data_IF_577553831593
#
_entry.id   IF_577553831593
#
_cell.length_a   1.000
_cell.length_b   1.000
_cell.length_c   1.000
_cell.angle_alpha   90.00
_cell.angle_beta   90.00
_cell.angle_gamma   90.00
#
_symmetry.space_group_name_H-M   'P 1'
#
loop_
_entity.id
_entity.type
_entity.pdbx_description
1 polymer ?
#
# COMPACT_ATOMS: atom_id res chain seq x y z
N UNK A 1 -15.84 25.70 -4.34
CA UNK A 1 -15.81 24.28 -3.97
C UNK A 1 -15.98 23.71 -5.32
N UNK A 2 -15.13 22.91 -6.00
CA UNK A 2 -15.18 22.61 -7.69
C UNK A 2 -15.91 21.00 -7.27
N UNK A 3 -16.19 20.88 -7.82
CA UNK A 3 -17.53 19.90 -8.42
C UNK A 3 -16.50 18.12 -8.46
N UNK A 4 -16.43 17.31 -7.77
CA UNK A 4 -15.61 16.01 -7.62
C UNK A 4 -16.44 15.74 -9.46
N UNK A 5 -15.65 15.35 -10.13
CA UNK A 5 -15.11 14.26 -11.00
C UNK A 5 -16.02 13.52 -11.31
N UNK A 6 -16.54 13.07 -12.23
CA UNK A 6 -17.60 11.31 -12.49
C UNK A 6 -16.24 10.32 -12.34
N UNK A 7 -15.38 10.32 -12.80
CA UNK A 7 -14.28 9.64 -12.72
C UNK A 7 -14.16 8.98 -11.47
N UNK A 8 -14.09 10.25 -10.65
CA UNK A 8 -13.80 9.57 -9.15
C UNK A 8 -14.77 9.44 -8.02
N UNK A 9 -15.68 9.74 -9.21
CA UNK A 9 -17.22 8.89 -8.54
C UNK A 9 -17.56 7.31 -9.04
N UNK A 10 -16.94 7.18 -9.83
CA UNK A 10 -17.18 6.00 -10.75
C UNK A 10 -16.44 4.86 -10.26
N UNK A 11 -15.00 5.23 -9.96
CA UNK A 11 -13.57 4.55 -10.31
C UNK A 11 -12.69 4.85 -8.85
N UNK A 12 -12.36 2.96 -8.00
CA UNK A 12 -11.92 3.21 -7.03
C UNK A 12 -10.56 2.74 -6.79
N UNK A 13 -9.27 2.95 -6.39
CA UNK A 13 -8.26 2.38 -6.23
C UNK A 13 -8.15 2.18 -4.58
N UNK A 14 -7.29 0.67 -4.32
CA UNK A 14 -7.27 0.40 -2.97
C UNK A 14 -5.68 0.19 -2.86
N UNK A 15 -5.50 0.87 -1.49
CA UNK A 15 -4.33 1.40 -1.19
C UNK A 15 -3.84 0.39 0.15
N UNK A 16 -3.06 -0.01 0.45
CA UNK A 16 -2.49 -0.79 1.45
C UNK A 16 -2.95 0.29 3.39
N UNK A 17 -3.53 -0.45 3.87
CA UNK A 17 -3.81 -0.02 5.51
C UNK A 17 -3.37 -0.65 6.63
N UNK A 18 -2.54 -1.76 6.43
CA UNK A 18 -1.53 -2.00 7.20
C UNK A 18 -0.79 -2.98 5.97
N UNK A 19 0.59 -2.75 7.01
CA UNK A 19 1.69 -3.56 6.06
C UNK A 19 2.73 -4.67 6.19
N UNK A 20 2.53 -5.69 5.49
CA UNK A 20 2.90 -6.74 5.87
C UNK A 20 3.83 -7.21 5.04
N UNK A 21 5.13 -7.52 5.72
CA UNK A 21 6.55 -7.43 4.79
C UNK A 21 6.54 -8.87 4.09
N UNK A 22 7.20 -8.63 3.21
CA UNK A 22 7.56 -10.07 2.28
C UNK A 22 8.59 -11.14 2.47
N UNK A 23 7.86 -12.32 2.89
CA UNK A 23 9.04 -13.00 3.04
C UNK A 23 9.88 -13.57 2.09
N UNK A 24 10.47 -12.62 0.72
CA UNK A 24 11.20 -12.39 0.21
C UNK A 24 12.56 -11.47 0.38
N UNK A 25 11.45 -9.96 0.60
CA UNK A 25 12.46 -8.86 0.63
C UNK A 25 11.78 -8.36 2.01
N UNK A 26 12.09 -8.19 2.92
CA UNK A 26 12.20 -7.47 4.48
C UNK A 26 12.06 -6.01 3.96
N UNK A 27 12.38 -5.11 3.24
CA UNK A 27 11.99 -4.30 2.97
C UNK A 27 10.79 -3.89 2.05
N UNK A 28 10.07 -4.33 1.52
CA UNK A 28 8.47 -4.67 0.73
C UNK A 28 7.95 -4.86 1.54
N UNK A 29 6.68 -4.84 1.27
CA UNK A 29 5.24 -4.99 1.79
C UNK A 29 5.25 -6.05 0.43
N UNK A 30 4.25 -6.98 1.02
CA UNK A 30 3.83 -7.93 0.38
C UNK A 30 2.38 -7.56 -0.96
N UNK A 31 2.28 -6.13 -0.95
CA UNK A 31 1.83 -5.28 -2.36
C UNK A 31 2.49 -5.46 -3.13
N UNK A 32 4.21 -5.31 -3.01
CA UNK A 32 4.93 -5.01 -3.89
C UNK A 32 5.90 -3.37 -3.72
N UNK A 33 5.39 -2.86 -2.77
CA UNK A 33 6.15 -1.48 -2.46
C UNK A 33 6.97 -1.48 -1.67
N UNK A 34 7.48 -0.38 -1.37
CA UNK A 34 9.06 -0.22 -0.59
C UNK A 34 8.43 0.06 0.67
N UNK A 35 8.47 -0.67 2.14
CA UNK A 35 7.75 0.07 2.98
C UNK A 35 8.05 1.21 3.61
N UNK A 36 8.85 2.00 3.42
CA UNK A 36 8.86 3.51 3.14
C UNK A 36 8.18 4.43 2.21
N UNK A 37 7.32 3.64 1.20
CA UNK A 37 6.46 4.27 0.59
C UNK A 37 4.41 4.34 0.90
N UNK A 38 4.62 3.16 2.27
CA UNK A 38 3.42 3.42 2.56
C UNK A 38 3.55 5.16 3.43
N UNK A 39 2.49 6.29 2.79
CA UNK A 39 2.80 7.01 3.57
C UNK A 39 1.34 6.91 4.89
N UNK A 40 1.68 7.58 5.68
CA UNK A 40 0.71 7.82 7.12
C UNK A 40 0.20 6.05 7.70
N UNK A 41 1.51 5.05 7.36
CA UNK A 41 1.32 4.01 8.09
C UNK A 41 2.80 3.47 8.68
N UNK A 42 2.89 3.06 9.56
CA UNK A 42 3.56 2.69 10.45
C UNK A 42 4.22 0.87 10.12
N UNK A 43 4.69 0.12 9.69
CA UNK A 43 5.21 -1.13 9.58
C UNK A 43 4.80 -2.00 11.38
N UNK A 44 3.38 -2.74 10.92
CA UNK A 44 2.81 -3.68 11.82
C UNK A 44 3.79 -4.34 12.77
N UNK A 45 4.97 -4.23 13.29
CA UNK A 45 6.08 -4.81 14.12
C UNK A 45 5.19 -6.01 14.47
N UNK A 46 5.36 -7.30 13.72
CA UNK A 46 5.13 -8.33 14.37
C UNK A 46 6.22 -8.97 14.17
N UNK A 47 7.67 -8.73 13.44
CA UNK A 47 9.24 -9.55 12.83
C UNK A 47 10.06 -8.86 13.74
N UNK A 48 9.96 -7.76 14.56
CA UNK A 48 11.22 -7.32 14.90
C UNK A 48 11.31 -7.57 16.79
N UNK A 49 11.46 -8.55 17.09
CA UNK A 49 11.50 -9.00 18.04
C UNK A 49 12.56 -9.73 18.31
N UNK A 50 13.48 -10.41 17.75
CA UNK A 50 14.57 -11.32 17.57
C UNK A 50 15.58 -11.13 18.48
N UNK A 51 15.89 -10.10 19.22
CA UNK A 51 16.86 -10.08 20.33
C UNK A 51 16.46 -9.07 21.67
N UNK A 52 16.19 -10.12 22.67
CA UNK A 52 16.26 -9.56 24.16
C UNK A 52 14.98 -8.78 24.67
N UNK A 53 13.70 -9.71 24.74
CA UNK A 53 13.23 -9.70 26.80
C UNK A 53 12.20 -11.05 26.90
N UNK A 54 12.88 -11.71 27.65
CA UNK A 54 12.10 -12.46 28.59
C UNK A 54 10.91 -12.11 29.31
N UNK A 55 9.87 -12.01 29.01
CA UNK A 55 8.63 -11.88 29.80
C UNK A 55 7.21 -12.59 29.33
N UNK A 56 7.53 -13.89 29.08
CA UNK A 56 6.04 -14.98 29.58
C UNK A 56 4.58 -14.52 29.34
N UNK A 57 3.94 -14.46 27.87
CA UNK A 57 2.86 -14.90 27.47
C UNK A 57 2.66 -16.09 26.28
N UNK A 58 2.37 -16.87 26.29
CA UNK A 58 1.53 -17.70 25.88
C UNK A 58 1.96 -17.75 24.05
N UNK A 59 2.99 -18.94 24.33
CA UNK A 59 2.94 -19.58 23.41
C UNK A 59 2.31 -19.97 22.35
N UNK A 60 0.70 -19.41 21.76
CA UNK A 60 -0.36 -20.32 20.79
C UNK A 60 -0.13 -19.32 19.44
N UNK A 61 0.44 -20.08 18.76
CA UNK A 61 -0.21 -20.06 17.11
C UNK A 61 -0.62 -18.90 16.15
N UNK A 62 0.45 -17.62 16.90
CA UNK A 62 0.03 -16.55 16.09
C UNK A 62 0.46 -16.94 14.74
N UNK A 63 -0.43 -17.25 14.03
CA UNK A 63 -0.60 -17.37 12.26
C UNK A 63 0.04 -16.19 11.95
N UNK A 64 1.58 -15.63 11.61
CA UNK A 64 1.84 -14.85 10.76
C UNK A 64 0.95 -14.47 9.85
N UNK A 65 0.24 -13.24 10.10
CA UNK A 65 -0.91 -12.43 9.51
C UNK A 65 -0.57 -12.93 8.04
N UNK A 66 -1.25 -13.17 7.42
CA UNK A 66 -1.11 -13.64 6.20
C UNK A 66 -1.98 -12.31 5.24
N UNK A 67 -0.99 -11.81 4.53
CA UNK A 67 -1.24 -10.75 3.80
C UNK A 67 -2.80 -11.25 2.76
N UNK A 68 -3.54 -10.24 2.13
CA UNK A 68 -5.04 -10.60 2.01
C UNK A 68 -5.46 -9.27 1.29
N UNK A 69 -5.74 -9.04 0.35
CA UNK A 69 -6.77 -7.90 -0.14
C UNK A 69 -7.95 -7.39 0.64
N UNK A 70 -8.88 -8.14 0.95
CA UNK A 70 -10.00 -8.21 1.72
C UNK A 70 -9.00 -7.49 3.08
N UNK A 71 -8.57 -7.37 4.04
CA UNK A 71 -7.93 -7.30 5.28
C UNK A 71 -7.18 -5.61 5.42
N UNK A 72 -6.16 -6.11 4.40
CA UNK A 72 -5.38 -5.02 4.46
C UNK A 72 -4.92 -4.13 3.64
N UNK A 73 -6.04 -4.16 2.89
CA UNK A 73 -6.26 -2.65 1.58
C UNK A 73 -8.02 -1.92 1.56
N UNK A 74 -7.38 -0.63 1.34
CA UNK A 74 -8.95 -0.23 1.65
C UNK A 74 -9.12 0.32 0.50
N UNK A 75 -10.90 0.81 0.15
CA UNK A 75 -11.06 1.62 -1.47
C UNK A 75 -10.97 2.54 -1.14
N UNK A 76 -10.29 3.37 -1.93
CA UNK A 76 -10.27 5.15 -2.32
C UNK A 76 -10.62 5.65 -3.60
N UNK A 77 -10.98 6.62 -3.57
CA UNK A 77 -11.95 7.20 -5.07
C UNK A 77 -10.00 7.45 -5.52
N UNK A 78 -10.07 7.03 -7.04
CA UNK A 78 -8.81 6.98 -7.38
C UNK A 78 -8.22 8.74 -8.07
N UNK A 79 -7.17 8.70 -7.84
CA UNK A 79 -6.46 10.12 -8.01
C UNK A 79 -5.87 10.19 -9.15
N UNK A 80 -5.60 8.89 -9.89
CA UNK A 80 -4.57 8.72 -11.18
C UNK A 80 -5.52 9.11 -12.13
N UNK A 81 -5.86 10.04 -12.72
CA UNK A 81 -6.61 10.43 -14.22
C UNK A 81 -6.39 11.51 -14.58
N UNK A 82 -6.39 12.04 -15.78
CA UNK A 82 -6.03 13.28 -16.60
C UNK A 82 -5.73 12.46 -17.72
N UNK A 83 -4.89 13.70 -18.51
CA UNK A 83 -4.41 13.67 -19.13
C UNK A 83 -3.00 13.90 -19.31
N UNK A 84 -1.99 13.01 -19.82
CA UNK A 84 -0.72 12.38 -19.91
C UNK A 84 -0.10 13.50 -20.87
N UNK A 85 0.78 14.41 -20.93
CA UNK A 85 1.91 15.01 -22.20
C UNK A 85 3.04 14.50 -21.98
N UNK A 86 3.79 13.77 -23.40
CA UNK A 86 5.26 13.52 -23.22
C UNK A 86 5.93 14.71 -23.44
N UNK A 87 6.77 15.05 -22.79
CA UNK A 87 8.01 15.53 -22.96
C UNK A 87 8.80 15.33 -23.76
N UNK A 88 9.56 16.12 -24.95
CA UNK A 88 10.40 15.63 -25.47
C UNK A 88 10.28 15.20 -27.46
N UNK A 89 9.26 14.95 -27.53
CA UNK A 89 8.35 15.08 -28.81
C UNK A 89 8.23 16.10 -29.79
N UNK A 90 8.48 16.32 -30.71
CA UNK A 90 8.39 17.95 -31.83
C UNK A 90 6.45 17.81 -32.47
N UNK A 91 5.87 16.57 -31.71
CA UNK A 91 4.55 17.14 -32.22
C UNK A 91 3.96 16.76 -30.23
N UNK A 92 2.61 17.38 -30.32
CA UNK A 92 1.41 16.93 -29.31
C UNK A 92 1.33 15.80 -29.30
N UNK A 93 2.02 14.87 -28.45
CA UNK A 93 1.44 13.37 -27.62
C UNK A 93 0.37 13.50 -26.94
N UNK A 94 -0.50 13.29 -26.60
CA UNK A 94 -1.60 13.18 -25.80
C UNK A 94 -2.34 11.77 -25.63
N UNK A 95 -1.83 11.04 -24.64
CA UNK A 95 -2.72 10.00 -23.98
C UNK A 95 -3.60 10.33 -23.40
N UNK A 96 -4.98 9.78 -23.13
CA UNK A 96 -6.07 9.84 -22.60
C UNK A 96 -6.39 8.76 -21.58
#
# INVERSE_FOLDING_TARGET
>A
MAQKSWIERAFYKRECVHIIPSTKDPHRCCCGRLIGQHVGLTPSISVLQNEKNESRLSRNDIQSEKWSISKHTQLSPTDAFGTIEFQGGGHSNKAM
#
